data_IF_725594376633
#
_entry.id   IF_725594376633
#
_cell.length_a   1.000
_cell.length_b   1.000
_cell.length_c   1.000
_cell.angle_alpha   90.00
_cell.angle_beta   90.00
_cell.angle_gamma   90.00
#
_symmetry.space_group_name_H-M   'P 1'
#
loop_
_entity.id
_entity.type
_entity.pdbx_description
1 polymer ?
#
# COMPACT_ATOMS: atom_id res chain seq x y z
N UNK A 1 -34.11 30.49 2.86
CA UNK A 1 -34.90 29.88 4.20
C UNK A 1 -33.29 29.70 5.29
N UNK A 2 -33.51 31.05 5.99
CA UNK A 2 -32.24 30.62 6.81
C UNK A 2 -32.23 29.56 7.62
N UNK A 3 -30.77 29.23 8.06
CA UNK A 3 -30.90 28.06 9.07
C UNK A 3 -30.01 28.61 9.93
N UNK A 4 -30.46 29.42 11.03
CA UNK A 4 -29.72 29.53 11.99
C UNK A 4 -29.38 28.50 12.99
N UNK A 5 -27.92 28.74 12.50
CA UNK A 5 -26.98 27.75 14.00
C UNK A 5 -26.95 28.09 15.16
N UNK A 6 -28.04 27.61 16.35
CA UNK A 6 -28.31 27.89 17.52
C UNK A 6 -27.00 26.68 18.19
N UNK A 7 -25.82 27.43 19.15
CA UNK A 7 -24.60 26.74 19.58
C UNK A 7 -25.24 26.37 20.59
N UNK A 8 -25.57 25.18 21.30
CA UNK A 8 -25.58 24.98 22.27
C UNK A 8 -26.00 23.49 22.94
N UNK A 9 -25.31 22.16 23.59
CA UNK A 9 -25.90 21.41 24.17
C UNK A 9 -25.71 19.85 23.79
N UNK A 10 -24.94 19.36 24.99
CA UNK A 10 -23.92 17.95 24.32
C UNK A 10 -25.26 16.77 24.09
N UNK A 11 -25.47 15.86 23.09
CA UNK A 11 -26.44 15.17 22.92
C UNK A 11 -25.89 14.58 21.89
N UNK A 12 -25.59 13.11 21.55
CA UNK A 12 -25.61 12.36 20.45
C UNK A 12 -26.18 13.18 19.18
N UNK A 13 -26.02 13.33 18.26
CA UNK A 13 -27.04 13.63 17.47
C UNK A 13 -27.67 12.59 16.74
N UNK A 14 -29.09 12.26 17.27
CA UNK A 14 -29.62 11.51 16.13
C UNK A 14 -30.12 11.81 15.23
N UNK A 15 -29.62 10.93 13.64
CA UNK A 15 -30.10 10.54 12.31
C UNK A 15 -31.40 9.92 12.47
N UNK A 16 -32.33 10.73 12.00
CA UNK A 16 -33.75 9.65 11.39
C UNK A 16 -33.54 9.45 9.99
N UNK A 17 -33.21 7.97 9.54
CA UNK A 17 -33.42 7.46 8.42
C UNK A 17 -34.64 6.78 8.70
N UNK A 18 -35.86 6.83 7.53
CA UNK A 18 -36.94 6.43 7.35
C UNK A 18 -37.67 6.17 8.31
N UNK A 19 -37.65 7.05 9.34
CA UNK A 19 -38.55 6.60 10.55
C UNK A 19 -38.12 5.77 11.69
N UNK A 20 -36.66 5.39 11.53
CA UNK A 20 -36.04 4.11 12.51
C UNK A 20 -35.07 5.28 12.88
N UNK A 21 -35.38 5.03 14.21
CA UNK A 21 -33.74 6.09 15.47
C UNK A 21 -32.77 5.20 15.76
N UNK A 22 -31.80 5.30 14.39
CA UNK A 22 -30.52 4.65 14.95
C UNK A 22 -29.62 5.30 15.72
N UNK A 23 -29.22 4.70 16.62
CA UNK A 23 -27.91 5.22 17.57
C UNK A 23 -26.88 5.60 16.83
N UNK A 24 -26.36 6.89 17.03
CA UNK A 24 -24.77 7.04 16.35
C UNK A 24 -23.81 5.59 16.57
N UNK A 25 -23.81 5.58 17.66
CA UNK A 25 -23.63 4.25 18.31
C UNK A 25 -23.18 2.97 17.56
N UNK A 26 -24.37 2.96 16.81
CA UNK A 26 -24.82 1.35 15.83
C UNK A 26 -24.02 1.77 14.98
N UNK A 27 -24.12 3.23 14.17
CA UNK A 27 -23.37 3.59 12.58
C UNK A 27 -22.18 3.27 12.57
N UNK A 28 -21.50 3.56 14.14
CA UNK A 28 -20.42 3.43 14.12
C UNK A 28 -19.66 1.94 13.52
N UNK A 29 -20.29 0.68 14.12
CA UNK A 29 -20.13 -0.18 14.48
C UNK A 29 -20.60 -1.21 12.83
N UNK A 30 -22.03 -0.57 12.52
CA UNK A 30 -22.87 -1.37 11.18
C UNK A 30 -22.05 -0.87 10.23
N UNK A 31 -21.34 0.18 9.75
CA UNK A 31 -20.69 1.34 8.05
C UNK A 31 -18.81 -0.27 8.33
N UNK A 32 -18.49 -0.42 9.21
CA UNK A 32 -17.15 -1.10 8.91
C UNK A 32 -18.04 -2.88 8.98
N UNK A 33 -18.25 -2.77 9.79
CA UNK A 33 -18.88 -4.54 9.21
C UNK A 33 -19.69 -4.91 8.53
N UNK A 34 -20.35 -4.02 7.70
CA UNK A 34 -21.12 -3.94 6.08
C UNK A 34 -20.14 -4.14 5.32
N UNK A 35 -19.23 -2.74 5.55
CA UNK A 35 -18.25 -3.10 4.27
C UNK A 35 -17.06 -4.13 4.52
N UNK A 36 -16.98 -4.89 5.98
CA UNK A 36 -16.34 -5.96 6.05
C UNK A 36 -16.78 -7.03 5.29
N UNK A 37 -17.77 -7.43 5.24
CA UNK A 37 -18.91 -8.22 4.59
C UNK A 37 -19.06 -8.10 3.08
N UNK A 38 -19.04 -7.11 2.73
CA UNK A 38 -18.80 -6.60 1.15
C UNK A 38 -17.65 -7.10 0.60
N UNK A 39 -16.60 -6.59 1.55
CA UNK A 39 -14.85 -6.76 1.06
C UNK A 39 -15.41 -8.48 1.15
N UNK A 40 -15.48 -9.10 2.04
CA UNK A 40 -14.82 -10.60 2.78
C UNK A 40 -15.60 -11.76 1.94
N UNK A 41 -17.06 -11.30 1.51
CA UNK A 41 -17.98 -12.54 0.77
C UNK A 41 -17.40 -12.98 -0.68
N UNK A 42 -17.12 -11.77 -1.30
CA UNK A 42 -16.43 -11.80 -3.01
C UNK A 42 -14.86 -12.48 -2.76
N UNK A 43 -14.16 -12.40 -1.43
CA UNK A 43 -13.15 -13.16 -1.54
C UNK A 43 -12.77 -14.40 -1.42
N UNK A 44 -14.23 -15.32 -0.19
CA UNK A 44 -14.25 -16.54 -0.17
C UNK A 44 -15.02 -17.24 -0.50
N UNK A 45 -15.78 -17.02 -1.18
CA UNK A 45 -16.75 -17.47 -2.00
C UNK A 45 -15.87 -18.57 -3.17
N UNK A 46 -16.41 -19.73 -3.15
CA UNK A 46 -15.59 -20.65 -4.28
C UNK A 46 -13.91 -20.51 -3.97
N UNK A 47 -13.55 -20.57 -3.17
CA UNK A 47 -12.24 -20.55 -2.84
C UNK A 47 -11.27 -22.22 -3.20
N UNK A 48 -12.43 -23.05 -3.63
CA UNK A 48 -12.06 -24.74 -4.03
C UNK A 48 -12.48 -25.17 -5.11
N UNK A 49 -13.00 -23.89 -6.20
CA UNK A 49 -13.73 -23.94 -7.67
C UNK A 49 -12.39 -24.45 -8.73
N UNK A 50 -11.10 -23.80 -8.63
CA UNK A 50 -10.09 -24.39 -9.10
C UNK A 50 -8.98 -24.22 -8.25
N UNK A 51 -8.06 -24.54 -9.17
CA UNK A 51 -6.18 -24.15 -8.77
C UNK A 51 -5.54 -23.20 -10.04
N UNK A 52 -5.28 -22.26 -10.00
CA UNK A 52 -4.26 -21.40 -10.85
C UNK A 52 -2.79 -21.43 -11.05
N UNK A 53 -1.99 -21.24 -12.21
CA UNK A 53 -0.91 -21.21 -11.94
C UNK A 53 -0.14 -20.62 -10.88
N UNK A 54 1.44 -20.96 -10.70
CA UNK A 54 1.97 -20.71 -9.39
C UNK A 54 1.55 -20.81 -8.06
N UNK A 55 0.25 -20.70 -7.98
CA UNK A 55 -0.54 -21.39 -6.75
C UNK A 55 0.07 -22.87 -6.21
N UNK A 56 0.23 -23.84 -6.93
CA UNK A 56 1.41 -25.14 -6.22
C UNK A 56 2.11 -25.23 -5.65
N UNK A 57 3.06 -23.98 -6.47
CA UNK A 57 4.73 -24.15 -5.93
C UNK A 57 4.47 -23.10 -4.49
N UNK A 58 3.21 -22.25 -4.39
CA UNK A 58 3.30 -21.04 -3.32
C UNK A 58 2.65 -22.34 -1.81
N UNK A 59 2.25 -23.26 -2.25
CA UNK A 59 1.45 -24.10 -1.57
C UNK A 59 2.62 -24.69 -0.74
N UNK A 60 3.80 -25.42 -1.77
CA UNK A 60 4.87 -26.41 -1.61
C UNK A 60 5.97 -25.31 -0.76
N UNK A 61 6.25 -24.19 -1.05
CA UNK A 61 6.68 -23.00 -0.46
C UNK A 61 6.08 -22.99 1.37
N UNK A 62 4.83 -22.59 1.45
CA UNK A 62 4.23 -22.47 2.35
C UNK A 62 4.70 -23.66 3.38
N UNK A 63 4.44 -25.23 2.88
CA UNK A 63 4.55 -26.42 3.53
C UNK A 63 5.96 -26.63 3.60
N UNK A 64 6.97 -26.15 3.09
CA UNK A 64 8.46 -26.21 3.32
C UNK A 64 9.08 -25.35 4.40
N UNK A 65 8.03 -24.35 4.72
CA UNK A 65 8.36 -23.04 5.07
C UNK A 65 7.64 -23.26 7.04
N UNK A 66 6.80 -24.08 6.61
CA UNK A 66 5.70 -24.41 7.95
C UNK A 66 6.84 -25.38 8.41
N UNK A 67 7.06 -26.58 7.76
CA UNK A 67 8.59 -27.53 8.12
C UNK A 67 9.58 -26.99 8.77
N UNK A 68 9.94 -26.51 8.41
CA UNK A 68 10.95 -25.66 8.71
C UNK A 68 11.32 -25.20 10.12
N UNK A 69 10.08 -24.27 10.07
CA UNK A 69 9.89 -23.37 11.20
C UNK A 69 9.64 -24.23 12.47
N UNK A 70 8.69 -25.34 12.68
CA UNK A 70 8.84 -26.31 13.41
C UNK A 70 9.75 -27.46 13.68
N UNK A 71 10.62 -27.27 12.72
CA UNK A 71 12.11 -27.88 13.40
C UNK A 71 13.30 -26.97 14.01
N UNK A 72 12.90 -26.09 13.82
CA UNK A 72 13.94 -24.46 14.48
C UNK A 72 14.89 -24.60 12.98
N UNK A 73 14.58 -25.07 11.98
CA UNK A 73 15.47 -24.74 10.93
C UNK A 73 15.55 -23.44 10.05
N UNK A 74 15.51 -22.02 10.72
CA UNK A 74 15.19 -21.00 10.64
C UNK A 74 16.11 -20.62 9.25
N UNK A 75 17.32 -21.01 8.80
CA UNK A 75 17.97 -20.89 7.35
C UNK A 75 17.18 -21.57 6.30
N UNK A 76 16.61 -22.84 6.16
CA UNK A 76 15.53 -23.17 5.29
C UNK A 76 14.57 -22.68 5.37
N UNK A 77 13.97 -22.24 6.01
CA UNK A 77 12.59 -21.23 5.82
C UNK A 77 12.55 -19.92 4.83
N UNK A 78 14.12 -20.13 3.95
CA UNK A 78 14.35 -19.63 3.16
C UNK A 78 14.07 -20.61 1.60
N UNK A 79 12.93 -20.19 0.89
CA UNK A 79 12.22 -21.65 0.14
C UNK A 79 12.32 -20.93 -1.32
N UNK A 80 12.26 -19.22 -1.51
CA UNK A 80 11.75 -18.72 -2.75
C UNK A 80 13.20 -18.01 -3.11
N UNK A 81 13.12 -17.37 -4.12
CA UNK A 81 14.64 -16.66 -4.74
C UNK A 81 14.40 -15.09 -3.92
N UNK A 82 13.35 -14.91 -3.92
CA UNK A 82 13.27 -13.43 -3.08
C UNK A 82 12.54 -13.62 -1.80
N UNK A 83 11.62 -13.12 -0.64
CA UNK A 83 11.32 -13.18 0.78
C UNK A 83 10.10 -14.15 0.90
N UNK A 84 8.96 -13.80 0.08
CA UNK A 84 7.68 -14.42 0.19
C UNK A 84 7.03 -14.14 1.48
N UNK A 85 7.56 -13.85 3.04
CA UNK A 85 7.01 -14.57 3.96
C UNK A 85 5.52 -13.92 3.80
N UNK A 86 5.24 -13.17 3.59
CA UNK A 86 3.55 -12.95 4.04
C UNK A 86 2.83 -14.04 3.67
N UNK A 87 2.90 -14.41 2.46
CA UNK A 87 2.11 -15.38 1.58
C UNK A 87 2.68 -16.82 2.34
N UNK A 88 3.88 -16.85 2.62
CA UNK A 88 4.45 -18.16 3.37
C UNK A 88 3.86 -18.50 4.71
N UNK A 89 3.38 -17.16 5.35
CA UNK A 89 3.09 -18.05 6.40
C UNK A 89 1.61 -17.91 6.75
N UNK A 90 0.84 -17.19 5.85
CA UNK A 90 -0.47 -17.22 5.97
C UNK A 90 -0.53 -18.76 4.81
N UNK A 91 -0.17 -19.22 4.18
CA UNK A 91 -0.16 -20.35 3.57
C UNK A 91 -0.22 -21.58 4.66
N UNK A 92 1.15 -20.98 5.43
CA UNK A 92 1.51 -22.37 6.80
C UNK A 92 0.28 -22.31 7.51
N UNK A 93 -0.20 -21.48 7.83
CA UNK A 93 -1.57 -21.18 8.76
C UNK A 93 -2.73 -22.01 8.19
N UNK A 94 -2.96 -22.12 6.70
CA UNK A 94 -3.72 -22.21 6.06
C UNK A 94 -3.87 -23.85 6.05
N UNK A 95 -2.41 -24.37 5.73
CA UNK A 95 -2.12 -25.86 5.65
C UNK A 95 -2.07 -26.66 7.45
N UNK A 96 -1.70 -25.86 8.39
CA UNK A 96 -1.85 -25.95 9.74
C UNK A 96 -3.43 -26.08 10.52
N UNK A 97 -4.09 -25.42 9.69
CA UNK A 97 -5.63 -25.30 10.53
C UNK A 97 -6.22 -26.21 9.56
N UNK A 98 -6.05 -26.70 8.35
CA UNK A 98 -6.59 -28.00 7.97
C UNK A 98 -6.48 -28.99 8.42
N UNK A 99 -4.94 -29.09 8.70
CA UNK A 99 -4.21 -30.57 9.44
C UNK A 99 -5.49 -30.62 10.54
N UNK A 100 -5.16 -29.49 11.19
CA UNK A 100 -6.04 -29.11 12.62
C UNK A 100 -7.42 -29.97 12.57
N UNK A 101 -8.20 -29.35 11.57
CA UNK A 101 -9.58 -29.58 11.62
C UNK A 101 -9.68 -31.34 10.99
N UNK A 102 -9.03 -32.11 10.42
CA UNK A 102 -8.42 -33.36 10.24
C UNK A 102 -8.51 -34.22 11.27
N UNK A 103 -7.84 -33.14 12.27
CA UNK A 103 -6.93 -34.28 13.74
C UNK A 103 -8.00 -34.54 14.47
N UNK A 104 -8.95 -33.08 14.85
CA UNK A 104 -9.98 -33.20 15.66
C UNK A 104 -11.21 -33.98 15.06
N UNK A 105 -11.30 -34.62 14.10
CA UNK A 105 -12.11 -35.63 13.38
C UNK A 105 -13.56 -34.38 12.36
N UNK A 106 -13.21 -33.21 12.52
CA UNK A 106 -14.50 -32.58 12.15
C UNK A 106 -14.42 -32.61 10.51
N UNK A 107 -13.26 -32.73 9.89
CA UNK A 107 -12.84 -32.82 8.64
C UNK A 107 -12.15 -33.71 7.87
N UNK A 108 -12.32 -35.02 8.02
CA UNK A 108 -10.98 -35.66 7.56
C UNK A 108 -10.69 -35.90 6.28
N UNK A 109 -9.58 -36.23 5.84
CA UNK A 109 -9.10 -36.11 4.88
C UNK A 109 -8.12 -37.36 4.62
N UNK A 110 -9.13 -38.13 3.59
CA UNK A 110 -8.12 -39.90 3.15
C UNK A 110 -7.02 -39.72 3.02
N UNK A 111 -6.41 -38.90 2.53
CA UNK A 111 -4.87 -38.83 2.00
C UNK A 111 -3.71 -38.39 3.68
N UNK A 112 -4.78 -38.07 4.58
CA UNK A 112 -3.70 -36.81 5.59
C UNK A 112 -3.60 -38.36 6.81
N UNK A 113 -2.74 -38.21 7.08
CA UNK A 113 -2.18 -39.31 8.80
C UNK A 113 -2.19 -38.71 9.20
N UNK A 114 -2.39 -38.72 10.71
CA UNK A 114 -2.90 -38.43 12.25
C UNK A 114 -1.33 -37.86 12.75
N UNK A 115 -0.11 -37.82 11.83
CA UNK A 115 0.32 -37.49 12.60
C UNK A 115 0.99 -36.04 11.43
N UNK A 116 1.13 -34.80 12.02
CA UNK A 116 1.68 -33.92 11.12
C UNK A 116 2.75 -33.85 10.06
N UNK A 117 4.33 -34.45 10.92
CA UNK A 117 4.75 -34.14 9.77
C UNK A 117 4.88 -35.42 8.81
N UNK A 118 4.94 -36.48 9.00
CA UNK A 118 4.36 -37.31 7.49
C UNK A 118 3.76 -36.74 6.53
N UNK A 119 1.85 -36.05 7.32
CA UNK A 119 1.56 -35.39 6.41
C UNK A 119 2.27 -33.78 5.75
N UNK A 120 2.87 -33.50 6.14
CA UNK A 120 3.95 -32.06 5.61
C UNK A 120 4.84 -32.95 4.81
N UNK A 121 5.08 -33.84 4.67
CA UNK A 121 5.90 -34.52 3.98
C UNK A 121 5.36 -35.19 2.36
N UNK A 122 4.22 -36.01 2.63
CA UNK A 122 3.10 -36.10 2.10
C UNK A 122 2.71 -35.10 1.15
N UNK A 123 2.27 -33.62 1.56
CA UNK A 123 1.88 -32.37 1.15
C UNK A 123 3.07 -32.11 -0.07
N UNK A 124 4.23 -31.92 0.37
CA UNK A 124 5.17 -31.43 -0.58
C UNK A 124 5.72 -32.55 -1.43
N UNK A 125 5.46 -34.17 -1.36
CA UNK A 125 6.09 -34.98 -2.06
C UNK A 125 5.06 -35.84 -3.11
N UNK A 126 3.95 -35.95 -2.74
CA UNK A 126 2.83 -36.49 -2.96
C UNK A 126 2.03 -35.18 -4.35
N UNK A 127 2.09 -34.23 -4.09
CA UNK A 127 1.91 -33.24 -4.91
C UNK A 127 2.35 -32.87 -6.11
N UNK A 128 2.72 -33.20 -7.20
CA UNK A 128 2.97 -32.47 -8.53
C UNK A 128 2.19 -31.61 -8.73
N UNK A 129 2.26 -31.06 -9.64
CA UNK A 129 1.83 -29.34 -10.32
C UNK A 129 0.50 -29.83 -10.48
N UNK A 130 -0.31 -29.27 -10.10
CA UNK A 130 -1.92 -29.42 -10.10
C UNK A 130 -2.44 -30.60 -9.82
N UNK A 131 -1.75 -31.29 -8.74
CA UNK A 131 -2.84 -32.22 -7.77
C UNK A 131 -3.23 -32.44 -6.39
N UNK A 132 -2.87 -31.10 -5.58
CA UNK A 132 -3.80 -30.67 -4.49
C UNK A 132 -5.07 -30.97 -4.71
N UNK A 133 -5.88 -31.86 -3.56
CA UNK A 133 -7.46 -31.65 -3.05
C UNK A 133 -7.64 -30.22 -3.48
N UNK A 134 -8.80 -29.81 -3.32
CA UNK A 134 -9.71 -28.82 -4.16
C UNK A 134 -9.88 -27.99 -2.06
N UNK A 135 -10.80 -28.77 -1.76
CA UNK A 135 -11.19 -28.76 0.02
C UNK A 135 -9.45 -27.90 0.43
N UNK A 136 -8.65 -29.24 0.24
CA UNK A 136 -7.53 -28.97 1.21
C UNK A 136 -7.36 -27.06 0.63
N UNK A 137 -7.08 -26.66 -0.85
CA UNK A 137 -6.70 -25.61 -1.31
C UNK A 137 -7.43 -24.33 -0.70
N UNK A 138 -8.75 -24.79 -0.42
CA UNK A 138 -9.48 -23.47 0.31
C UNK A 138 -9.09 -23.00 1.44
N UNK A 139 -8.91 -23.89 2.51
CA UNK A 139 -8.12 -23.29 4.05
C UNK A 139 -6.57 -23.15 3.25
N UNK A 140 -6.17 -22.92 2.72
CA UNK A 140 -4.43 -22.68 1.83
C UNK A 140 -4.34 -21.14 2.09
N UNK A 141 -5.84 -20.58 0.93
CA UNK A 141 -5.88 -19.49 0.37
C UNK A 141 -7.03 -18.54 1.50
N UNK A 142 -7.47 -19.52 2.06
CA UNK A 142 -8.37 -18.86 3.20
C UNK A 142 -7.98 -17.18 4.29
N UNK A 143 -6.54 -17.99 4.66
CA UNK A 143 -5.84 -16.93 5.89
C UNK A 143 -5.62 -15.65 4.88
N UNK A 144 -4.97 -15.67 3.95
CA UNK A 144 -4.61 -14.66 2.93
C UNK A 144 -5.65 -13.79 2.31
N UNK A 145 -6.85 -14.54 2.05
CA UNK A 145 -8.38 -13.69 1.52
C UNK A 145 -8.67 -12.85 2.63
N UNK A 146 -8.87 -13.32 3.72
CA UNK A 146 -9.20 -13.12 5.21
C UNK A 146 -8.09 -11.85 5.78
N UNK A 147 -6.63 -12.01 5.47
CA UNK A 147 -5.95 -10.65 5.73
C UNK A 147 -5.99 -9.68 4.14
N UNK A 148 -6.61 -9.79 3.44
CA UNK A 148 -6.39 -9.11 2.19
C UNK A 148 -8.23 -8.04 2.56
N UNK A 149 -8.60 -9.03 3.07
CA UNK A 149 -10.02 -8.21 3.23
C UNK A 149 -10.00 -7.09 4.34
N UNK A 150 -9.18 -7.69 5.72
CA UNK A 150 -9.28 -6.87 6.44
C UNK A 150 -7.90 -5.84 6.21
N UNK A 151 -7.01 -6.05 5.34
CA UNK A 151 -6.44 -4.76 4.72
C UNK A 151 -6.90 -3.51 4.09
N UNK A 152 -8.11 -3.84 3.11
CA UNK A 152 -8.78 -3.08 2.60
C UNK A 152 -9.71 -2.61 3.50
N UNK A 153 -10.02 -2.92 4.38
CA UNK A 153 -10.87 -2.40 5.32
C UNK A 153 -9.71 -1.18 6.21
N UNK A 154 -8.41 -1.44 6.31
CA UNK A 154 -7.76 -0.82 6.89
C UNK A 154 -7.35 -0.16 5.75
N UNK A 155 -7.47 0.16 4.83
CA UNK A 155 -7.45 1.14 3.81
C UNK A 155 -8.41 2.31 4.44
N UNK A 156 -9.49 1.80 4.36
CA UNK A 156 -10.99 2.64 4.30
C UNK A 156 -10.89 3.22 6.04
N UNK A 157 -9.89 3.03 6.68
CA UNK A 157 -10.16 3.43 8.39
C UNK A 157 -9.12 4.64 7.88
N UNK A 158 -7.58 4.31 7.08
CA UNK A 158 -6.96 5.52 7.50
C UNK A 158 -7.05 6.21 5.81
N UNK A 159 -7.74 6.26 5.10
CA UNK A 159 -8.47 7.03 3.93
C UNK A 159 -9.72 8.03 4.76
N UNK A 160 -10.38 7.18 5.42
CA UNK A 160 -11.42 8.00 6.15
C UNK A 160 -10.55 9.44 6.62
N UNK A 161 -10.03 9.50 7.45
CA UNK A 161 -9.20 10.26 8.13
C UNK A 161 -8.43 11.34 7.41
N UNK A 162 -8.38 11.41 5.99
CA UNK A 162 -7.70 11.74 4.78
C UNK A 162 -8.90 12.60 4.13
N UNK A 163 -9.77 12.23 3.65
CA UNK A 163 -10.45 12.62 2.61
C UNK A 163 -12.50 12.81 2.82
N UNK A 164 -12.11 11.83 4.08
CA UNK A 164 -13.38 11.76 4.72
C UNK A 164 -14.06 10.59 4.44
N UNK A 165 -15.39 10.38 5.32
CA UNK A 165 -15.96 9.41 5.32
C UNK A 165 -16.57 8.51 4.06
N UNK A 166 -17.20 9.90 3.21
CA UNK A 166 -17.86 9.35 1.87
C UNK A 166 -17.34 8.69 0.86
N UNK A 167 -16.02 10.03 0.93
CA UNK A 167 -15.18 9.43 -0.43
C UNK A 167 -14.26 7.82 -0.08
N UNK A 168 -13.73 7.66 1.00
CA UNK A 168 -12.74 6.69 2.11
C UNK A 168 -14.20 5.10 1.36
N UNK A 169 -15.84 5.64 1.82
CA UNK A 169 -16.25 4.09 1.83
C UNK A 169 -16.08 4.03 0.13
N UNK A 170 -16.66 4.84 -0.69
CA UNK A 170 -16.63 4.72 -2.25
C UNK A 170 -15.31 3.95 -2.35
N UNK A 171 -14.00 4.79 -2.27
CA UNK A 171 -12.52 4.47 -2.95
C UNK A 171 -12.44 2.83 -2.21
N UNK A 172 -12.91 2.68 -1.44
CA UNK A 172 -12.60 1.23 -1.02
C UNK A 172 -13.66 0.11 -1.13
N UNK A 173 -14.78 0.33 -1.80
CA UNK A 173 -15.69 -0.03 -2.77
C UNK A 173 -14.93 -0.51 -4.15
N UNK A 174 -14.74 0.66 -4.89
CA UNK A 174 -13.52 0.81 -6.28
C UNK A 174 -12.83 -0.47 -5.90
N UNK A 175 -11.78 -0.28 -4.91
CA UNK A 175 -10.66 -1.07 -4.58
C UNK A 175 -11.17 -2.42 -4.69
N UNK A 176 -12.10 -2.38 -3.41
CA UNK A 176 -12.96 -4.08 -3.44
C UNK A 176 -13.81 -4.50 -4.53
N UNK A 177 -13.92 -3.72 -5.44
CA UNK A 177 -14.59 -4.45 -6.80
C UNK A 177 -13.63 -4.16 -7.74
N UNK A 178 -12.69 -3.90 -7.82
CA UNK A 178 -11.60 -3.87 -9.16
C UNK A 178 -11.21 -5.14 -9.01
N UNK A 179 -11.58 -5.72 -10.47
CA UNK A 179 -11.39 -7.27 -11.00
C UNK A 179 -9.75 -7.71 -10.71
N UNK A 180 -8.93 -7.11 -10.88
CA UNK A 180 -7.26 -7.33 -10.82
C UNK A 180 -7.06 -7.64 -9.47
N UNK A 181 -7.68 -6.47 -8.34
CA UNK A 181 -7.34 -6.64 -6.79
C UNK A 181 -8.01 -7.90 -6.28
N UNK A 182 -9.58 -8.10 -6.59
CA UNK A 182 -9.99 -9.40 -6.84
C UNK A 182 -9.58 -10.42 -6.76
N UNK A 183 -8.95 -10.69 -8.20
CA UNK A 183 -8.99 -12.04 -8.52
C UNK A 183 -7.20 -12.26 -7.57
N UNK A 184 -6.43 -11.41 -7.83
CA UNK A 184 -4.93 -11.29 -6.95
C UNK A 184 -5.10 -11.41 -5.39
N UNK A 185 -6.33 -11.36 -4.80
CA UNK A 185 -6.69 -11.36 -3.19
C UNK A 185 -6.71 -12.33 -2.81
N UNK A 186 -7.61 -13.34 -4.09
CA UNK A 186 -8.12 -14.81 -3.63
C UNK A 186 -7.62 -16.08 -3.53
N UNK A 187 -6.33 -16.02 -4.49
CA UNK A 187 -5.43 -16.90 -4.67
C UNK A 187 -4.29 -16.73 -3.71
N UNK A 188 -3.66 -17.80 -3.49
CA UNK A 188 -2.14 -17.50 -2.98
C UNK A 188 -1.00 -16.92 -3.88
N UNK A 189 -1.01 -15.77 -3.47
CA UNK A 189 0.34 -15.71 -4.61
C UNK A 189 1.00 -14.43 -3.18
N UNK A 190 1.79 -13.37 -3.93
CA UNK A 190 2.79 -13.14 -3.16
C UNK A 190 2.33 -11.11 -3.99
N UNK A 191 1.63 -11.17 -4.49
CA UNK A 191 1.27 -9.97 -5.53
C UNK A 191 0.27 -9.04 -4.56
N UNK A 192 -0.89 -9.71 -4.22
CA UNK A 192 -1.64 -9.09 -3.32
C UNK A 192 -1.23 -8.66 -1.83
N UNK A 193 -0.95 -9.83 -1.07
CA UNK A 193 0.31 -8.89 0.29
C UNK A 193 1.47 -7.98 -0.29
N UNK A 194 1.89 -7.89 -1.09
CA UNK A 194 2.76 -6.58 -1.61
C UNK A 194 1.39 -5.39 -1.86
N UNK A 195 0.73 -5.39 -2.77
CA UNK A 195 -0.33 -4.51 -2.84
C UNK A 195 -0.99 -3.97 -2.22
N UNK A 196 -1.54 -4.55 -1.33
CA UNK A 196 -2.01 -3.98 -0.04
C UNK A 196 -1.40 -3.26 1.52
N UNK A 197 0.07 -4.14 1.54
CA UNK A 197 1.29 -3.40 2.33
C UNK A 197 1.62 -2.47 1.96
N UNK A 198 2.00 -2.15 0.67
CA UNK A 198 2.43 -1.48 -0.15
C UNK A 198 1.49 0.13 0.12
N UNK A 199 0.11 -0.28 -0.30
CA UNK A 199 -1.03 0.98 -0.04
C UNK A 199 -1.47 1.52 1.15
N UNK A 200 -1.59 0.64 2.29
CA UNK A 200 -1.62 0.51 3.85
C UNK A 200 -0.21 1.72 4.18
N UNK A 201 0.90 1.37 3.86
CA UNK A 201 1.94 1.73 4.19
C UNK A 201 2.25 3.29 3.60
N UNK A 202 1.30 3.71 2.52
CA UNK A 202 1.47 5.03 1.81
C UNK A 202 0.55 5.61 2.36
N UNK A 203 -0.97 4.91 2.65
CA UNK A 203 -1.69 6.35 3.51
C UNK A 203 -1.27 6.13 5.54
N UNK A 204 -0.62 5.45 5.47
CA UNK A 204 -0.33 5.73 6.67
C UNK A 204 1.18 6.65 7.09
N UNK A 205 2.07 6.92 5.87
CA UNK A 205 3.00 7.71 5.75
C UNK A 205 2.26 9.13 4.97
N UNK A 206 1.08 9.58 4.59
CA UNK A 206 0.16 10.35 4.50
C UNK A 206 0.11 11.51 5.83
N UNK A 207 -0.76 9.93 6.41
CA UNK A 207 -1.49 10.46 7.90
C UNK A 207 -0.42 11.27 8.57
N UNK A 208 1.07 10.46 8.57
CA UNK A 208 2.07 11.15 9.59
C UNK A 208 2.38 12.33 9.13
N UNK A 209 2.88 12.82 7.39
CA UNK A 209 2.97 13.67 7.27
C UNK A 209 1.94 15.08 7.83
N UNK A 210 0.23 14.60 7.68
CA UNK A 210 -0.41 15.50 7.92
C UNK A 210 -1.23 15.80 9.72
N UNK A 211 -1.24 14.33 10.21
CA UNK A 211 -1.69 14.84 11.60
C UNK A 211 0.13 14.60 12.54
N UNK A 212 1.11 14.17 12.20
CA UNK A 212 2.29 13.95 12.94
C UNK A 212 1.95 12.48 13.89
N UNK A 213 2.83 12.07 14.93
CA UNK A 213 2.66 11.02 15.81
C UNK A 213 3.17 9.84 15.26
N UNK A 214 4.18 9.31 16.00
CA UNK A 214 5.17 8.33 15.90
C UNK A 214 3.97 6.85 15.53
N UNK A 215 2.58 6.96 15.57
CA UNK A 215 2.27 5.72 15.27
C UNK A 215 2.00 5.22 14.05
N UNK A 216 1.75 6.33 13.48
CA UNK A 216 1.55 6.50 12.01
C UNK A 216 2.60 6.27 10.97
N UNK A 217 3.66 6.66 11.65
CA UNK A 217 5.32 6.42 11.43
C UNK A 217 5.85 4.85 11.49
N UNK A 218 5.48 4.62 13.04
CA UNK A 218 5.55 2.90 12.81
C UNK A 218 4.72 1.58 11.98
N UNK A 219 3.51 2.41 12.34
CA UNK A 219 2.66 1.62 11.13
C UNK A 219 2.59 1.53 9.84
N UNK A 220 3.19 2.95 9.26
CA UNK A 220 3.51 2.79 7.30
C UNK A 220 5.01 2.18 7.42
N UNK A 221 6.19 2.26 8.09
CA UNK A 221 7.69 1.43 8.15
C UNK A 221 7.36 0.27 8.53
N UNK A 222 6.32 -0.68 9.57
CA UNK A 222 6.12 -1.85 9.26
C UNK A 222 5.09 -2.52 8.47
N UNK A 223 4.53 -1.71 7.63
CA UNK A 223 3.55 -2.29 6.40
C UNK A 223 4.32 -2.45 5.23
N UNK A 224 5.50 -1.47 5.28
CA UNK A 224 6.57 -1.03 4.20
C UNK A 224 6.89 -1.95 4.09
N UNK A 225 7.99 -2.57 5.38
CA UNK A 225 8.58 -3.62 5.79
C UNK A 225 8.07 -5.22 5.28
N UNK A 226 6.67 -5.26 5.42
CA UNK A 226 5.77 -6.51 5.11
C UNK A 226 5.29 -6.14 3.37
N UNK A 227 5.32 -5.11 3.22
CA UNK A 227 5.39 -5.30 1.65
C UNK A 227 6.76 -5.73 0.77
N UNK A 228 8.07 -5.12 1.76
CA UNK A 228 8.81 -5.70 1.20
C UNK A 228 9.56 -7.21 1.41
N UNK A 229 8.86 -7.48 2.45
CA UNK A 229 8.77 -9.37 2.55
C UNK A 229 7.81 -10.10 1.29
N UNK A 230 6.99 -9.30 0.80
CA UNK A 230 6.10 -9.93 0.10
C UNK A 230 7.38 -10.48 -1.66
N UNK A 231 7.53 -9.20 -1.69
CA UNK A 231 8.34 -9.29 -3.37
C UNK A 231 9.41 -7.82 -3.65
N UNK A 232 10.15 -8.22 -4.66
CA UNK A 232 11.12 -7.27 -4.66
C UNK A 232 10.78 -5.93 -5.08
N UNK A 233 9.67 -5.65 -6.33
CA UNK A 233 9.01 -4.60 -6.51
C UNK A 233 8.42 -3.54 -5.34
N UNK A 234 8.54 -3.76 -4.32
CA UNK A 234 8.44 -2.92 -3.02
C UNK A 234 9.10 -2.31 -2.71
N UNK A 235 10.84 -2.54 -3.41
CA UNK A 235 11.40 -1.18 -3.34
C UNK A 235 11.08 0.28 -4.14
N UNK A 236 10.20 0.06 -4.63
CA UNK A 236 9.31 1.53 -5.53
C UNK A 236 8.30 2.22 -4.47
N UNK A 237 8.28 1.73 -3.30
CA UNK A 237 7.24 2.01 -2.29
C UNK A 237 8.53 3.62 -1.51
N UNK A 238 9.76 3.55 -1.84
CA UNK A 238 10.71 4.81 -1.12
C UNK A 238 10.56 5.52 -2.29
N UNK A 239 10.77 5.59 -3.39
CA UNK A 239 10.76 6.84 -4.39
C UNK A 239 8.93 7.25 -4.21
N UNK A 240 7.89 6.43 -4.29
CA UNK A 240 6.45 6.95 -4.42
C UNK A 240 6.26 7.69 -2.58
N UNK A 241 7.09 7.19 -2.01
CA UNK A 241 6.98 8.08 -0.57
C UNK A 241 7.22 9.33 -0.84
N UNK A 242 8.97 9.07 -1.70
CA UNK A 242 9.70 10.81 -1.63
C UNK A 242 8.43 11.35 -1.88
N UNK A 243 8.77 11.30 -3.49
CA UNK A 243 7.87 11.81 -4.43
C UNK A 243 6.24 12.68 -3.66
N UNK A 244 5.53 11.62 -3.02
CA UNK A 244 4.29 11.87 -2.12
C UNK A 244 4.75 13.01 -1.24
N UNK A 245 5.60 13.19 -0.18
CA UNK A 245 6.07 13.85 0.48
C UNK A 245 6.70 15.17 0.11
N UNK A 246 7.07 15.32 -0.63
CA UNK A 246 7.72 16.29 -1.37
C UNK A 246 6.13 17.10 -2.30
N UNK A 247 5.26 16.45 -3.10
CA UNK A 247 4.02 16.93 -2.93
C UNK A 247 3.53 17.21 -2.39
N UNK A 248 3.61 16.89 -0.98
CA UNK A 248 2.63 17.20 0.55
C UNK A 248 3.32 18.04 1.28
N UNK A 249 4.93 18.24 1.03
CA UNK A 249 5.31 19.50 1.54
C UNK A 249 5.33 20.47 0.68
N UNK A 250 4.99 20.42 -1.16
CA UNK A 250 4.91 21.63 -1.48
C UNK A 250 2.89 22.16 -1.60
N UNK A 251 2.36 21.17 -1.28
CA UNK A 251 0.82 21.63 -1.36
C UNK A 251 0.52 20.44 0.09
N UNK A 252 0.42 21.72 1.14
CA UNK A 252 0.50 21.09 1.87
C UNK A 252 -1.78 21.61 2.55
N UNK A 253 -2.15 20.65 3.25
CA UNK A 253 -3.43 21.76 4.20
C UNK A 253 -3.10 22.38 4.94
N UNK A 254 -4.00 23.56 4.56
CA UNK A 254 -3.77 25.08 5.96
C UNK A 254 -3.46 24.48 7.19
N UNK A 255 -2.73 25.58 7.73
CA UNK A 255 -2.35 25.14 9.02
C UNK A 255 -0.80 24.76 9.73
N UNK A 256 -0.37 24.02 8.34
CA UNK A 256 0.96 23.74 8.86
C UNK A 256 2.03 24.46 8.81
N UNK A 257 2.93 25.07 9.48
CA UNK A 257 4.13 26.03 8.74
C UNK A 257 5.22 24.94 8.00
N UNK A 258 6.10 26.08 7.57
CA UNK A 258 6.90 25.20 6.16
C UNK A 258 7.72 24.42 7.13
N UNK A 259 8.40 25.12 8.42
CA UNK A 259 9.72 24.39 8.93
C UNK A 259 9.21 22.78 9.36
N UNK A 260 8.08 23.11 10.42
CA UNK A 260 7.26 21.80 10.67
C UNK A 260 7.06 20.68 9.56
N UNK A 261 7.14 21.24 8.37
CA UNK A 261 6.35 20.18 6.88
C UNK A 261 7.99 19.84 6.23
N UNK A 262 8.94 20.21 6.58
CA UNK A 262 10.08 20.25 5.89
C UNK A 262 10.80 19.04 7.19
N UNK A 263 10.70 19.37 8.65
CA UNK A 263 10.82 18.34 9.36
C UNK A 263 10.37 17.38 9.35
N UNK A 264 8.95 17.35 9.40
CA UNK A 264 8.15 15.85 9.51
C UNK A 264 8.79 15.15 7.84
N UNK A 265 8.54 15.57 6.66
CA UNK A 265 9.15 14.83 5.63
C UNK A 265 10.52 14.26 6.09
N UNK A 266 11.49 15.04 6.52
CA UNK A 266 13.11 14.26 6.60
C UNK A 266 12.95 13.54 7.88
N UNK A 267 12.40 13.23 9.02
CA UNK A 267 12.21 12.50 9.83
C UNK A 267 11.29 11.50 9.18
N UNK A 268 10.19 11.68 8.73
CA UNK A 268 9.38 10.45 7.96
C UNK A 268 10.32 9.29 6.93
N UNK A 269 11.32 9.96 6.03
CA UNK A 269 11.96 9.10 5.17
C UNK A 269 12.80 8.47 5.95
N UNK A 270 13.65 8.66 6.76
CA UNK A 270 14.74 8.35 7.28
C UNK A 270 13.95 7.46 8.79
N UNK A 271 13.16 7.87 9.55
CA UNK A 271 12.49 6.84 10.53
C UNK A 271 11.37 5.87 9.68
N UNK A 272 11.06 6.39 8.66
CA UNK A 272 9.98 4.64 7.89
C UNK A 272 11.24 4.14 7.25
N UNK A 273 12.22 4.40 6.45
CA UNK A 273 13.48 3.08 6.41
C UNK A 273 13.64 2.74 6.98
N UNK A 274 14.40 2.98 8.48
CA UNK A 274 14.56 2.49 9.74
C UNK A 274 13.71 1.37 10.28
N UNK A 275 12.23 1.41 10.17
CA UNK A 275 11.50 1.12 10.83
C UNK A 275 11.31 -0.03 9.71
N UNK A 276 10.83 -0.22 8.70
CA UNK A 276 11.01 -0.83 7.46
C UNK A 276 12.12 -2.21 7.37
N UNK A 277 13.12 -1.45 7.69
CA UNK A 277 14.55 -2.28 7.73
C UNK A 277 14.57 -3.19 9.31
N UNK A 278 13.94 -2.71 10.34
CA UNK A 278 13.99 -3.48 11.48
C UNK A 278 12.63 -4.54 11.36
N UNK A 279 11.63 -3.99 10.39
CA UNK A 279 10.48 -5.24 10.17
C UNK A 279 10.80 -6.20 8.97
N UNK A 280 11.35 -5.89 8.42
CA UNK A 280 12.16 -7.20 8.05
C UNK A 280 13.12 -7.70 8.50
N UNK A 281 13.82 -7.21 8.51
CA UNK A 281 15.09 -8.15 9.73
C UNK A 281 14.57 -9.34 10.98
N UNK A 282 13.01 -8.51 11.51
CA UNK A 282 12.47 -9.11 12.52
C UNK A 282 11.34 -9.90 12.35
N UNK A 283 10.97 -10.13 11.26
CA UNK A 283 9.90 -10.82 10.75
C UNK A 283 10.33 -12.00 9.71
N UNK A 284 11.86 -11.57 9.09
CA UNK A 284 11.88 -12.87 8.12
C UNK A 284 13.20 -13.82 8.84
N UNK A 285 13.03 -14.59 9.29
CA UNK A 285 13.47 -15.89 9.82
C UNK A 285 14.84 -16.05 9.42
N UNK A 286 15.29 -16.00 7.97
CA UNK A 286 16.44 -16.68 7.12
C UNK A 286 17.66 -15.24 7.39
N UNK A 287 16.99 -14.35 8.05
CA UNK A 287 18.00 -13.14 8.59
C UNK A 287 18.66 -13.23 9.79
N UNK A 288 18.08 -14.36 10.42
CA UNK A 288 18.89 -14.17 11.70
C UNK A 288 19.72 -15.58 11.61
N UNK A 289 19.60 -16.25 11.06
CA UNK A 289 20.59 -17.30 10.50
C UNK A 289 21.76 -17.26 10.07
N UNK A 290 20.89 -16.97 8.49
CA UNK A 290 22.13 -16.93 7.01
C UNK A 290 21.73 -14.97 6.55
N UNK A 291 21.84 -13.80 7.15
CA UNK A 291 21.05 -12.77 6.35
C UNK A 291 22.25 -12.42 4.93
N UNK A 292 23.25 -12.84 5.01
CA UNK A 292 24.26 -12.53 3.80
C UNK A 292 23.79 -13.17 2.09
N UNK A 293 23.97 -14.70 3.01
CA UNK A 293 23.34 -15.68 1.84
C UNK A 293 21.97 -15.07 1.47
N UNK A 294 20.97 -15.01 2.06
CA UNK A 294 19.48 -14.02 1.90
C UNK A 294 19.53 -13.26 1.65
N UNK A 295 20.50 -11.99 1.29
CA UNK A 295 20.58 -10.75 0.27
C UNK A 295 21.23 -11.24 -0.53
N UNK A 296 22.36 -12.40 -1.25
CA UNK A 296 23.00 -12.65 -1.79
C UNK A 296 21.59 -13.35 -2.98
N UNK A 297 21.01 -13.93 -2.31
CA UNK A 297 20.00 -14.62 -2.91
C UNK A 297 18.87 -13.81 -3.82
N UNK A 298 18.62 -12.75 -3.22
CA UNK A 298 17.66 -11.81 -3.63
C UNK A 298 18.47 -10.92 -4.86
N UNK A 299 19.51 -10.46 -4.85
CA UNK A 299 20.14 -9.92 -5.87
C UNK A 299 20.39 -11.03 -7.02
N UNK A 300 20.56 -12.07 -7.01
CA UNK A 300 21.02 -13.22 -7.77
C UNK A 300 19.34 -13.51 -8.49
N UNK A 301 18.52 -13.72 -7.44
CA UNK A 301 16.94 -13.43 -8.31
C UNK A 301 16.87 -12.07 -9.21
N UNK A 302 17.18 -10.83 -8.39
CA UNK A 302 17.02 -9.64 -9.48
C UNK A 302 17.48 -9.73 -11.01
N UNK A 303 19.02 -10.22 -10.83
CA UNK A 303 20.09 -10.24 -11.91
C UNK A 303 19.44 -11.75 -12.94
N UNK A 304 19.08 -12.53 -12.18
CA UNK A 304 18.32 -13.65 -13.11
C UNK A 304 17.14 -13.33 -13.75
N UNK A 305 16.21 -12.26 -13.33
CA UNK A 305 15.08 -11.72 -14.03
C UNK A 305 15.26 -10.96 -15.13
N UNK A 306 16.21 -9.87 -14.92
CA UNK A 306 16.87 -8.63 -16.01
C UNK A 306 17.50 -9.37 -16.46
N UNK A 307 18.36 -10.66 -17.10
CA UNK A 307 19.29 -10.92 -17.99
C UNK A 307 18.36 -12.01 -18.16
N UNK A 308 17.82 -13.08 -18.04
CA UNK A 308 16.94 -13.70 -18.88
C UNK A 308 15.54 -13.01 -19.58
N UNK A 309 15.71 -13.34 -20.71
CA UNK A 309 14.23 -13.07 -21.44
C UNK A 309 12.84 -13.98 -20.63
N UNK A 310 12.01 -13.14 -20.40
CA UNK A 310 10.63 -13.81 -19.71
C UNK A 310 10.05 -14.57 -20.78
N UNK A 311 10.08 -16.44 -20.57
CA UNK A 311 10.05 -17.09 -21.74
C UNK A 311 7.94 -16.59 -21.83
N UNK A 312 7.54 -15.61 -21.33
CA UNK A 312 6.00 -15.60 -21.28
C UNK A 312 5.80 -13.90 -21.51
N UNK A 313 6.63 -12.91 -22.02
CA UNK A 313 6.46 -12.15 -22.49
C UNK A 313 6.13 -12.10 -24.16
N UNK A 314 6.95 -13.18 -24.36
CA UNK A 314 6.60 -13.43 -26.00
C UNK A 314 7.03 -12.17 -27.33
N UNK A 315 6.19 -11.91 -28.41
CA UNK A 315 6.71 -11.13 -29.02
C UNK A 315 5.72 -10.10 -29.17
N UNK A 316 6.47 -8.74 -28.91
CA UNK A 316 5.16 -7.20 -28.88
C UNK A 316 5.13 -6.68 -30.09
N UNK A 317 6.25 -6.49 -31.11
CA UNK A 317 6.58 -5.65 -32.06
C UNK A 317 7.52 -6.16 -33.25
N UNK A 318 7.12 -7.26 -34.04
CA UNK A 318 7.87 -7.52 -35.03
C UNK A 318 9.03 -8.96 -34.42
N UNK A 319 10.37 -9.01 -35.04
CA UNK A 319 11.56 -9.54 -34.17
C UNK A 319 11.85 -9.07 -32.78
N UNK A 320 11.16 -8.19 -32.22
CA UNK A 320 11.58 -7.68 -31.47
C UNK A 320 10.97 -8.87 -29.97
N UNK A 321 11.97 -9.04 -28.82
CA UNK A 321 11.71 -9.43 -27.70
C UNK A 321 11.04 -8.40 -26.96
N UNK A 322 9.79 -8.82 -26.46
CA UNK A 322 8.59 -8.12 -25.53
C UNK A 322 8.83 -6.91 -24.75
N UNK A 323 9.21 -7.56 -23.67
CA UNK A 323 9.74 -6.61 -22.36
C UNK A 323 10.95 -5.76 -22.35
N UNK A 324 12.02 -5.92 -23.12
CA UNK A 324 12.96 -5.47 -23.64
C UNK A 324 13.00 -3.99 -24.00
N UNK A 325 11.32 -3.87 -24.70
CA UNK A 325 11.33 -2.88 -26.37
C UNK A 325 11.01 -1.55 -25.22
N UNK A 326 11.45 -0.41 -25.11
CA UNK A 326 11.22 0.71 -24.52
C UNK A 326 9.32 1.23 -24.50
N UNK A 327 9.11 1.30 -25.60
CA UNK A 327 7.39 1.55 -25.69
C UNK A 327 6.74 0.13 -25.45
N UNK A 328 7.32 -0.95 -24.86
CA UNK A 328 6.34 -2.45 -23.68
C UNK A 328 5.09 -1.98 -23.03
N UNK A 329 5.70 -1.43 -22.06
CA UNK A 329 5.15 -0.81 -20.89
C UNK A 329 3.97 0.55 -21.31
N UNK A 330 4.07 1.19 -22.14
CA UNK A 330 3.62 2.12 -22.65
C UNK A 330 1.93 1.68 -23.26
N UNK A 331 1.97 0.35 -24.10
CA UNK A 331 1.38 -0.32 -24.68
C UNK A 331 0.57 -1.24 -23.97
N UNK A 332 1.24 -1.56 -23.31
CA UNK A 332 0.67 -2.91 -22.58
C UNK A 332 -0.06 -2.29 -21.02
N UNK A 333 0.78 -1.83 -20.52
CA UNK A 333 -0.18 -1.07 -19.22
C UNK A 333 -1.61 -0.78 -18.80
N UNK A 334 -1.78 0.05 -20.09
CA UNK A 334 -3.48 0.41 -20.26
C UNK A 334 -4.34 -1.05 -20.55
N UNK A 335 -4.03 -2.38 -21.25
CA UNK A 335 -4.95 -3.32 -20.89
C UNK A 335 -4.44 -4.30 -19.05
N UNK A 336 -3.70 -3.40 -18.10
CA UNK A 336 -3.92 -3.75 -17.02
C UNK A 336 -4.56 -2.52 -15.90
N UNK A 337 -5.15 -2.15 -16.14
CA UNK A 337 -5.92 -0.78 -16.13
C UNK A 337 -7.47 -1.06 -16.27
N UNK A 338 -8.28 -0.73 -15.08
CA UNK A 338 -9.81 -0.46 -15.59
C UNK A 338 -9.86 0.65 -16.25
N UNK A 339 -11.18 1.10 -16.63
CA UNK A 339 -11.80 2.22 -17.20
C UNK A 339 -11.79 2.90 -15.88
N UNK A 340 -12.20 2.40 -14.63
CA UNK A 340 -12.70 3.19 -13.28
C UNK A 340 -10.77 4.28 -12.59
N UNK A 341 -9.78 3.08 -12.63
CA UNK A 341 -8.46 3.44 -12.61
C UNK A 341 -8.06 4.15 -13.86
N UNK A 342 -8.21 4.51 -14.97
CA UNK A 342 -8.09 5.16 -15.78
C UNK A 342 -8.38 6.72 -15.77
N UNK A 343 -9.70 7.00 -15.77
CA UNK A 343 -10.01 7.80 -15.18
C UNK A 343 -9.73 8.80 -13.83
N UNK A 344 -9.89 8.13 -12.93
CA UNK A 344 -9.04 8.13 -11.50
C UNK A 344 -7.17 8.55 -11.49
N UNK A 345 -6.54 8.24 -12.70
CA UNK A 345 -5.21 8.57 -13.08
C UNK A 345 -5.34 9.83 -13.90
N UNK A 346 -6.03 9.79 -14.75
CA UNK A 346 -6.10 11.46 -16.01
C UNK A 346 -6.76 12.17 -15.13
N UNK A 347 -7.30 12.04 -14.01
CA UNK A 347 -8.01 13.15 -12.97
C UNK A 347 -6.88 13.56 -12.20
N UNK A 348 -6.62 12.40 -11.65
CA UNK A 348 -5.42 12.88 -10.44
C UNK A 348 -3.76 14.26 -11.43
N UNK A 349 -3.83 13.37 -11.95
CA UNK A 349 -2.52 14.28 -12.69
C UNK A 349 -2.98 15.64 -13.46
N UNK A 350 -4.15 15.22 -14.10
CA UNK A 350 -4.93 17.12 -14.20
C UNK A 350 -4.68 17.85 -12.77
N UNK A 351 -5.24 17.27 -12.35
CA UNK A 351 -5.32 17.99 -10.74
C UNK A 351 -3.89 18.59 -10.49
N UNK A 352 -2.98 17.70 -10.29
CA UNK A 352 -1.73 17.62 -9.91
C UNK A 352 -1.07 19.18 -10.97
N UNK A 353 -1.50 18.44 -12.12
CA UNK A 353 -0.57 19.57 -13.30
C UNK A 353 -1.28 21.45 -12.82
N UNK A 354 -2.65 21.40 -12.96
CA UNK A 354 -3.23 22.57 -12.38
C UNK A 354 -2.36 23.12 -10.98
N UNK A 355 -2.78 22.45 -9.91
CA UNK A 355 -2.31 22.99 -8.73
C UNK A 355 -0.56 23.50 -8.89
N UNK A 356 0.11 22.73 -9.86
CA UNK A 356 1.85 23.02 -10.18
C UNK A 356 1.81 24.16 -10.93
N UNK A 357 0.35 24.51 -11.98
CA UNK A 357 0.55 25.75 -12.70
C UNK A 357 0.11 26.85 -11.79
N UNK A 358 -0.81 26.98 -11.00
CA UNK A 358 -1.16 28.02 -10.43
C UNK A 358 -0.51 28.47 -9.39
N UNK A 359 0.42 27.28 -8.58
CA UNK A 359 1.51 27.77 -7.66
C UNK A 359 2.79 28.53 -8.22
N UNK A 360 3.22 28.06 -9.86
CA UNK A 360 3.72 28.31 -10.33
C UNK A 360 3.71 30.00 -10.48
N UNK A 361 2.30 30.40 -11.19
CA UNK A 361 1.79 31.72 -11.59
C UNK A 361 2.31 32.52 -10.07
N UNK A 362 1.78 31.86 -9.01
CA UNK A 362 1.67 33.01 -7.79
C UNK A 362 3.28 33.15 -7.22
N UNK A 363 4.36 32.30 -7.70
CA UNK A 363 5.59 32.55 -7.49
C UNK A 363 6.41 33.90 -8.76
N UNK A 364 6.00 33.07 -9.84
CA UNK A 364 6.07 34.62 -10.62
C UNK A 364 5.74 35.91 -10.17
N UNK A 365 4.28 35.79 -10.15
CA UNK A 365 3.62 37.77 -9.42
C UNK A 365 4.21 37.90 -8.10
N UNK A 366 4.77 37.19 -6.99
CA UNK A 366 5.72 37.22 -5.76
C UNK A 366 7.48 38.17 -6.47
N UNK A 367 7.68 37.11 -7.28
CA UNK A 367 9.30 37.46 -7.63
C UNK A 367 9.41 38.82 -8.93
N UNK A 368 8.06 38.86 -9.36
CA UNK A 368 7.94 40.25 -10.20
C UNK A 368 7.44 41.77 -9.35
N UNK A 369 6.85 41.36 -8.30
CA UNK A 369 6.44 42.39 -7.02
C UNK A 369 7.74 42.58 -6.44
N UNK A 370 8.63 41.66 -6.22
CA UNK A 370 9.73 42.05 -5.39
C UNK A 370 10.42 42.49 -6.43
N UNK A 371 10.75 42.30 -7.32
CA UNK A 371 12.29 42.89 -8.54
C UNK A 371 11.33 44.26 -8.87
N UNK A 372 9.73 44.42 -8.74
CA UNK A 372 9.44 45.92 -8.69
C UNK A 372 9.78 46.84 -7.47
N UNK A 373 9.85 45.99 -6.40
CA UNK A 373 10.21 46.88 -5.42
C UNK A 373 11.36 47.22 -4.87
N UNK A 374 12.38 46.06 -5.41
CA UNK A 374 14.27 46.68 -5.56
C UNK A 374 14.33 47.37 -6.50
N UNK A 375 14.15 47.43 -7.91
CA UNK A 375 13.46 48.54 -8.79
C UNK A 375 13.53 49.80 -8.33
N UNK A 376 12.23 49.90 -7.54
CA UNK A 376 11.39 51.05 -6.72
C UNK A 376 12.25 51.70 -5.85
N UNK A 377 12.55 50.75 -4.54
CA UNK A 377 14.05 51.00 -3.62
C UNK A 377 15.24 51.96 -4.34
N UNK A 378 15.47 51.13 -5.47
CA UNK A 378 17.15 52.19 -6.28
C UNK A 378 16.81 53.76 -6.44
N UNK A 379 15.32 54.05 -6.86
CA UNK A 379 15.26 55.66 -7.42
C UNK A 379 15.08 55.98 -6.12
N UNK A 380 14.92 55.78 -4.81
CA UNK A 380 14.42 56.80 -3.91
C UNK A 380 15.33 57.05 -2.72
N UNK A 381 16.75 56.24 -3.18
CA UNK A 381 17.66 57.02 -2.78
C UNK A 381 18.86 58.35 -3.40
N UNK A 382 17.97 59.43 -4.49
CA UNK A 382 18.78 60.15 -5.33
C UNK A 382 18.11 61.54 -5.09
N UNK A 383 16.71 61.80 -4.15
CA UNK A 383 16.29 62.90 -4.00
C UNK A 383 16.54 63.75 -2.27
N UNK A 384 17.60 63.90 -1.54
CA UNK A 384 17.73 64.87 -0.57
C UNK A 384 18.87 65.79 -1.37
N UNK A 385 18.80 66.89 -1.83
CA UNK A 385 19.36 68.25 -1.59
C UNK A 385 18.39 69.59 -2.22
N UNK A 386 17.44 69.76 -1.98
CA UNK A 386 16.95 71.21 -1.86
C UNK A 386 17.14 72.23 -0.65
N UNK A 387 18.32 72.82 -0.59
CA UNK A 387 18.23 73.90 0.63
C UNK A 387 17.74 75.24 -0.54
N UNK A 388 16.07 75.19 0.24
CA UNK A 388 15.36 77.04 0.17
C UNK A 388 15.47 77.39 0.82
N UNK A 389 16.08 78.70 0.93
CA UNK A 389 16.35 79.94 2.05
C UNK A 389 16.15 81.43 0.95
N UNK A 390 14.49 82.11 1.48
CA UNK A 390 14.72 83.85 1.07
C UNK A 390 15.32 84.42 1.59
N UNK A 391 16.00 85.71 0.84
CA UNK A 391 16.41 86.78 1.68
C UNK A 391 16.30 87.88 0.97
N UNK A 392 15.38 88.19 0.89
CA UNK A 392 15.80 90.04 0.85
C UNK A 392 16.43 90.48 1.77
N UNK A 393 17.47 91.81 1.77
CA UNK A 393 17.00 93.39 1.71
C UNK A 393 18.11 94.32 1.04
N UNK A 394 16.85 95.09 1.09
CA UNK A 394 17.61 96.57 0.22
C UNK A 394 18.80 97.40 -0.13
N UNK A 395 19.14 98.08 -1.56
CA UNK A 395 19.95 98.69 -1.89
C UNK A 395 19.76 99.13 -3.62
#
# INVERSE_FOLDING_TARGET
MDVLIEKSSSRPRRLTLAGINIDQRWLRLAIPLGLFLVIFIPRIAGLDVFLTADEDDQIMFSTVFLKSVLQGKWGRALVLGYPGVPTLVLGAIGVGLRYWFHYQGWLPLAWVQDDLMPTLNQATATFGTFAYPLDFIYWVRFPLALVASISILGIYFLSRRLIGERVAILGTLIIAFDPFILSHTRVIHVDGPLAYFMFLSFLAFLLYLDQGGWRWLILSGVLGGLAALSKTPAALLGPILLVAGLLYALFPPSGTPRSVRWKRLGIALLGWGLIAMLAFFALWPAMWQRPLFALELIIRNLQSVNSSLHPTTGHFWGDQESDQNPFYYLLVFPYHLTPLVSLGIVTSLGLIGYGLLARWRKLETWAGQNAAARAGAGCLCGRLYCPGVAGVPAG
#
